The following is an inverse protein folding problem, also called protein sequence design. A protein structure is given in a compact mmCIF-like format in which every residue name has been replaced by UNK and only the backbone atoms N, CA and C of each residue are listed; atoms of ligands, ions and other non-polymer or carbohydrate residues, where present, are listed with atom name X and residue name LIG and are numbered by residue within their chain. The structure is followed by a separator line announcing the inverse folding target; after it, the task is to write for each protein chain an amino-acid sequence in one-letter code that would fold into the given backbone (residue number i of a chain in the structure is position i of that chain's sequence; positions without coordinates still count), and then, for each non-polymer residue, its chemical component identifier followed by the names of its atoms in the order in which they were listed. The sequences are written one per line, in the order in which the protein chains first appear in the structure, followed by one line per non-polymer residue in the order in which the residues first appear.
data_IF_068481438600
#
_entry.id   IF_068481438600
#
_cell.length_a   1.000
_cell.length_b   1.000
_cell.length_c   1.000
_cell.angle_alpha   90.00
_cell.angle_beta   90.00
_cell.angle_gamma   90.00
#
_symmetry.space_group_name_H-M   'P 1'
#
loop_
_entity.id
_entity.type
_entity.pdbx_description
1 polymer ?
#
# COMPACT_ATOMS: atom_id res chain seq x y z
N UNK A 1 -18.48 2.14 -5.53
CA UNK A 1 -17.23 1.51 -6.45
C UNK A 1 -16.46 1.47 -5.25
N UNK A 2 -16.11 0.28 -4.80
CA UNK A 2 -14.89 0.22 -3.68
C UNK A 2 -13.30 -0.17 -4.49
N UNK A 3 -12.81 1.09 -3.94
CA UNK A 3 -11.22 1.61 -4.48
C UNK A 3 -10.51 0.53 -3.39
N UNK A 4 -9.70 -0.41 -3.94
CA UNK A 4 -9.19 -1.38 -3.22
C UNK A 4 -7.64 -0.69 -2.92
N UNK A 5 -7.84 0.08 -1.57
CA UNK A 5 -6.35 0.80 -1.19
C UNK A 5 -5.73 -0.22 -0.86
N UNK A 6 -4.20 -0.52 -1.19
CA UNK A 6 -3.42 -1.65 -0.20
C UNK A 6 -2.75 -0.66 0.65
N UNK A 7 -2.39 -1.36 1.70
CA UNK A 7 -1.08 -0.39 2.51
C UNK A 7 -0.19 -0.77 2.19
N UNK A 8 1.11 0.31 1.85
CA UNK A 8 2.03 0.78 1.38
C UNK A 8 3.35 0.42 1.99
N UNK A 9 4.55 -0.33 2.05
CA UNK A 9 5.47 0.05 2.66
C UNK A 9 6.31 1.57 3.11
N UNK A 10 6.23 1.23 4.39
CA UNK A 10 6.79 3.15 4.66
C UNK A 10 8.15 2.81 4.68
N UNK A 11 8.94 3.68 3.92
CA UNK A 11 10.01 4.19 3.22
C UNK A 11 11.05 4.45 4.72
N UNK A 12 10.28 4.58 5.59
CA UNK A 12 11.30 4.87 6.73
C UNK A 12 11.71 3.73 7.94
N UNK A 13 10.27 2.66 8.00
CA UNK A 13 10.85 1.77 8.77
C UNK A 13 9.85 0.44 7.86
N UNK A 14 10.00 0.32 6.82
CA UNK A 14 9.71 -0.78 6.42
C UNK A 14 7.83 -1.58 6.50
N UNK A 15 7.48 -1.19 7.07
CA UNK A 15 6.21 -1.86 7.65
C UNK A 15 4.99 -1.12 6.87
N UNK A 16 4.01 -1.92 6.68
CA UNK A 16 2.82 -1.59 5.90
C UNK A 16 1.55 -1.33 6.43
N UNK A 17 1.83 -0.97 7.47
CA UNK A 17 0.19 -0.36 8.54
C UNK A 17 0.52 1.37 8.56
N UNK A 18 -0.45 1.87 7.64
CA UNK A 18 -0.60 3.57 6.67
C UNK A 18 -2.21 3.76 7.52
N UNK A 19 -2.46 4.91 7.91
CA UNK A 19 -3.54 5.55 8.09
C UNK A 19 -4.48 6.12 7.15
N UNK A 20 -5.38 6.42 6.67
CA UNK A 20 -5.78 7.18 5.47
C UNK A 20 -7.22 7.62 5.69
N UNK A 21 -7.58 8.89 5.58
CA UNK A 21 -8.66 9.49 5.63
C UNK A 21 -9.89 8.71 4.57
N UNK A 22 -11.49 9.03 5.39
CA UNK A 22 -12.49 8.05 4.79
C UNK A 22 -12.26 8.39 2.84
N UNK A 23 -12.84 7.71 2.20
CA UNK A 23 -12.83 8.39 0.51
C UNK A 23 -11.52 9.01 0.27
N UNK A 24 -10.88 8.00 0.66
CA UNK A 24 -9.32 8.55 0.00
C UNK A 24 -9.09 8.52 -1.34
N UNK A 25 -8.24 10.13 -2.10
CA UNK A 25 -8.09 8.80 -3.52
C UNK A 25 -6.63 9.92 -3.24
N UNK A 26 -5.58 8.65 -3.80
CA UNK A 26 -3.75 8.81 -3.42
C UNK A 26 -3.52 9.85 -5.00
N UNK A 27 -4.51 10.27 -5.81
CA UNK A 27 -4.63 10.90 -7.42
C UNK A 27 -5.10 12.35 -7.35
N UNK A 28 -5.87 12.57 -6.14
CA UNK A 28 -6.67 13.66 -5.68
C UNK A 28 -5.90 14.83 -4.90
N UNK A 29 -6.03 15.65 -5.27
CA UNK A 29 -5.77 16.68 -4.18
C UNK A 29 -6.83 17.57 -3.49
N UNK A 30 -6.18 17.84 -2.08
CA UNK A 30 -5.30 17.72 -1.21
C UNK A 30 -5.12 16.31 -1.22
N UNK A 31 -3.76 15.89 -1.19
CA UNK A 31 -3.37 14.65 -0.26
C UNK A 31 -3.05 14.52 0.83
N UNK A 32 -4.01 12.78 1.32
CA UNK A 32 -3.72 12.83 2.62
C UNK A 32 -4.53 13.36 3.67
N UNK A 33 -4.46 13.16 5.16
CA UNK A 33 -3.27 12.72 5.36
C UNK A 33 -2.85 11.50 5.47
N UNK A 34 -1.55 11.13 5.63
CA UNK A 34 -1.72 9.79 5.23
C UNK A 34 -0.30 9.60 6.40
N UNK A 35 -0.43 8.13 7.13
CA UNK A 35 0.76 8.30 8.43
C UNK A 35 1.22 6.52 8.56
N UNK A 36 2.00 6.34 8.49
CA UNK A 36 2.91 4.88 9.22
C UNK A 36 2.75 4.82 11.01
N UNK A 37 1.49 3.77 11.19
CA UNK A 37 0.70 3.71 12.45
C UNK A 37 2.47 3.41 13.46
N UNK A 38 3.64 2.78 12.55
CA UNK A 38 4.28 2.38 13.63
C UNK A 38 5.66 3.17 13.79
N UNK A 39 5.99 4.52 13.08
CA UNK A 39 6.87 5.22 13.06
C UNK A 39 5.94 6.44 13.16
N UNK A 40 5.26 6.85 12.51
CA UNK A 40 4.80 8.03 12.16
C UNK A 40 5.11 8.84 11.05
N UNK A 41 5.55 8.19 9.86
CA UNK A 41 6.22 8.69 9.00
C UNK A 41 4.89 9.06 8.01
N UNK A 42 4.79 10.50 7.80
CA UNK A 42 4.16 11.08 6.75
C UNK A 42 4.45 11.23 5.53
N UNK A 43 3.21 10.37 4.80
CA UNK A 43 3.72 10.26 3.25
C UNK A 43 3.42 10.99 2.87
N UNK A 44 4.22 11.91 1.31
CA UNK A 44 3.63 12.65 0.32
C UNK A 44 3.17 11.70 -0.26
N UNK A 45 2.66 12.73 -1.52
CA UNK A 45 1.57 12.22 -2.42
C UNK A 45 2.10 10.57 -3.43
N UNK A 46 3.38 11.43 -3.92
CA UNK A 46 4.50 10.71 -4.69
C UNK A 46 5.05 9.33 -3.77
N UNK A 47 5.58 9.60 -2.52
CA UNK A 47 5.88 8.39 -1.67
C UNK A 47 4.76 7.22 -1.95
N UNK A 48 3.77 7.58 -1.29
CA UNK A 48 2.15 7.00 -1.41
C UNK A 48 2.38 6.18 -3.04
N UNK A 49 2.40 7.04 -3.51
CA UNK A 49 1.80 6.37 -5.12
C UNK A 49 3.11 5.34 -5.34
N UNK A 50 4.38 5.84 -5.19
CA UNK A 50 5.51 4.52 -5.56
C UNK A 50 5.49 3.66 -5.27
N UNK A 51 4.82 3.72 -3.86
CA UNK A 51 4.54 2.66 -2.89
C UNK A 51 3.42 1.93 -3.49
N UNK A 52 2.66 2.22 -3.61
CA UNK A 52 1.09 1.46 -4.48
C UNK A 52 1.72 0.77 -5.65
N UNK A 53 2.11 1.65 -6.53
CA UNK A 53 2.44 0.89 -7.75
C UNK A 53 3.89 0.02 -7.14
N UNK A 54 4.55 -0.48 -6.73
CA UNK A 54 5.65 -1.12 -5.89
C UNK A 54 4.63 -2.47 -5.40
N UNK A 55 3.67 -2.37 -4.54
CA UNK A 55 2.92 -3.40 -4.41
C UNK A 55 1.88 -4.11 -5.27
N UNK A 56 1.64 -3.27 -5.85
CA UNK A 56 0.63 -3.88 -7.17
C UNK A 56 1.21 -4.87 -8.37
N UNK A 57 2.86 -4.36 -8.70
CA UNK A 57 3.85 -5.56 -9.40
C UNK A 57 3.93 -6.73 -8.51
N UNK A 58 3.73 -6.81 -7.21
CA UNK A 58 4.61 -7.43 -6.37
C UNK A 58 3.05 -8.57 -6.06
N UNK A 59 1.92 -8.39 -6.17
CA UNK A 59 0.64 -9.25 -6.31
C UNK A 59 0.54 -9.44 -7.71
N UNK A 60 0.85 -8.87 -9.05
CA UNK A 60 1.00 -9.27 -10.34
C UNK A 60 2.13 -10.28 -10.60
N UNK A 61 2.87 -10.49 -9.39
CA UNK A 61 4.24 -10.91 -9.69
C UNK A 61 3.54 -12.80 -8.68
N UNK A 62 2.87 -12.70 -7.86
CA UNK A 62 2.79 -13.55 -7.06
C UNK A 62 2.41 -14.91 -7.81
N UNK A 63 2.65 -15.92 -7.46
CA UNK A 63 2.21 -17.17 -8.29
C UNK A 63 2.18 -18.35 -6.92
N UNK A 64 0.63 -18.34 -7.03
CA UNK A 64 -0.15 -19.51 -5.75
C UNK A 64 1.09 -20.50 -5.62
N UNK A 65 1.34 -21.54 -3.92
CA UNK A 65 1.66 -22.19 -4.37
C UNK A 65 0.90 -23.25 -5.36
N UNK A 66 1.51 -24.16 -5.84
CA UNK A 66 0.62 -25.17 -6.65
C UNK A 66 0.62 -26.36 -5.41
N UNK A 67 -0.82 -27.21 -5.92
CA UNK A 67 -1.65 -27.69 -4.82
C UNK A 67 -0.48 -28.79 -4.58
N UNK A 68 -0.41 -29.52 -3.70
CA UNK A 68 0.41 -30.29 -2.80
C UNK A 68 -0.26 -31.76 -3.36
N UNK A 69 -0.34 -32.43 -4.60
CA UNK A 69 -0.27 -33.64 -5.13
C UNK A 69 0.03 -34.47 -4.00
N UNK A 70 -1.15 -35.31 -3.64
CA UNK A 70 -1.58 -36.18 -2.26
C UNK A 70 -1.11 -37.63 -3.88
N UNK A 71 0.17 -38.20 -3.42
CA UNK A 71 0.24 -39.33 -3.87
C UNK A 71 -1.24 -40.43 -2.95
#
# INVERSE_FOLDING_TARGET
MLKELIPVNCPSCGEAQNTMPDGFDPRLEPFGPVECMVCGHNFSQDEYLKGLKAQRNRIEMWQPPKPAEKQ
#
